data_IF_958123437962
#
_entry.id   IF_958123437962
#
_cell.length_a   1.000
_cell.length_b   1.000
_cell.length_c   1.000
_cell.angle_alpha   90.00
_cell.angle_beta   90.00
_cell.angle_gamma   90.00
#
_symmetry.space_group_name_H-M   'P 1'
#
loop_
_entity.id
_entity.type
_entity.pdbx_description
1 polymer ?
#
# COMPACT_ATOMS: atom_id res chain seq x y z
N UNK A 1 11.66 23.85 -11.32
CA UNK A 1 11.90 23.92 -9.71
C UNK A 1 11.19 23.58 -8.45
N UNK A 2 11.45 22.32 -7.99
CA UNK A 2 10.02 21.69 -6.76
C UNK A 2 9.92 22.77 -6.12
N UNK A 3 8.60 22.91 -4.99
CA UNK A 3 8.84 23.81 -4.17
C UNK A 3 9.37 23.70 -3.10
N UNK A 4 9.58 24.88 -2.24
CA UNK A 4 10.71 24.16 -0.68
C UNK A 4 9.97 23.18 -0.07
N UNK A 5 8.35 22.70 -0.07
CA UNK A 5 8.20 21.27 0.55
C UNK A 5 8.11 19.95 -0.18
N UNK A 6 8.04 20.36 -1.18
CA UNK A 6 8.27 18.94 -1.75
C UNK A 6 10.13 18.70 -1.42
N UNK A 7 10.91 19.43 -1.99
CA UNK A 7 12.50 19.32 -1.39
C UNK A 7 12.53 18.52 0.02
N UNK A 8 12.02 19.08 0.88
CA UNK A 8 12.05 18.84 2.69
C UNK A 8 11.04 17.55 2.69
N UNK A 9 10.32 17.44 1.88
CA UNK A 9 9.31 15.73 1.61
C UNK A 9 10.35 14.67 0.94
N UNK A 10 11.27 14.71 0.06
CA UNK A 10 12.09 14.37 -0.44
C UNK A 10 12.98 14.00 0.29
N UNK A 11 13.97 14.79 1.15
CA UNK A 11 15.17 14.57 1.82
C UNK A 11 14.78 13.56 3.21
N UNK A 12 13.42 14.31 3.59
CA UNK A 12 12.79 12.99 4.80
C UNK A 12 12.41 11.64 4.22
N UNK A 13 11.88 11.04 3.08
CA UNK A 13 11.64 10.06 2.41
C UNK A 13 13.21 9.71 2.24
N UNK A 14 14.22 10.28 1.51
CA UNK A 14 15.62 9.54 1.41
C UNK A 14 16.45 9.13 1.90
N UNK A 15 15.97 10.17 3.37
CA UNK A 15 16.69 9.50 4.75
C UNK A 15 16.31 8.05 5.66
N UNK A 16 15.10 8.32 4.92
CA UNK A 16 14.24 7.04 5.46
C UNK A 16 14.60 5.43 5.15
N UNK A 17 14.41 5.70 3.62
CA UNK A 17 14.53 4.81 2.93
C UNK A 17 16.40 3.95 2.86
N UNK A 18 17.19 5.26 3.50
CA UNK A 18 18.20 5.05 3.34
C UNK A 18 18.55 4.32 4.30
N UNK A 19 18.28 4.62 5.54
CA UNK A 19 17.99 3.94 6.98
C UNK A 19 17.74 2.43 6.85
N UNK A 20 16.90 2.08 6.10
CA UNK A 20 16.20 0.93 6.18
C UNK A 20 16.05 0.03 4.62
N UNK A 21 16.78 0.73 4.09
CA UNK A 21 17.02 -0.56 3.16
C UNK A 21 18.30 -0.33 2.29
N UNK A 22 19.01 -1.43 1.79
CA UNK A 22 20.14 -1.59 1.64
C UNK A 22 19.91 -2.42 -0.16
N UNK A 23 20.12 -1.42 -0.86
CA UNK A 23 19.94 -2.14 -2.36
C UNK A 23 21.08 -3.16 -2.71
N UNK A 24 20.65 -4.02 -3.62
CA UNK A 24 22.32 -5.06 -3.59
C UNK A 24 22.97 -4.14 -5.10
N UNK A 25 24.10 -4.02 -4.92
CA UNK A 25 25.40 -3.40 -5.52
C UNK A 25 25.86 -5.06 -6.52
N UNK A 26 25.86 -3.86 -8.02
CA UNK A 26 26.71 -4.74 -8.77
C UNK A 26 28.01 -3.56 -8.64
N UNK A 27 29.39 -5.01 -8.81
CA UNK A 27 31.08 -4.72 -8.39
C UNK A 27 31.09 -3.61 -9.19
N UNK A 28 30.45 -3.26 -10.48
CA UNK A 28 31.07 -1.23 -10.90
C UNK A 28 29.88 -0.87 -11.13
N UNK A 29 29.16 -0.15 -9.60
CA UNK A 29 27.96 0.57 -9.00
C UNK A 29 28.86 1.84 -8.72
N UNK A 30 28.82 3.41 -9.60
CA UNK A 30 29.10 4.36 -9.38
C UNK A 30 28.23 5.06 -8.51
N UNK A 31 26.81 4.74 -8.47
CA UNK A 31 26.00 5.72 -7.71
C UNK A 31 25.06 4.55 -6.22
N UNK A 32 25.64 5.51 -4.99
CA UNK A 32 24.86 5.13 -3.91
C UNK A 32 23.47 5.06 -4.00
N UNK A 33 23.13 4.12 -3.08
CA UNK A 33 21.45 3.71 -2.92
C UNK A 33 21.06 5.48 -2.33
N UNK A 34 21.63 6.44 -1.77
CA UNK A 34 20.93 7.62 -1.49
C UNK A 34 20.50 8.51 -2.80
N UNK A 35 21.38 8.26 -3.76
CA UNK A 35 21.54 8.83 -5.16
C UNK A 35 20.28 8.25 -5.85
N UNK A 36 19.84 6.94 -5.63
CA UNK A 36 18.91 6.05 -6.31
C UNK A 36 17.57 6.41 -5.38
N UNK A 37 17.81 6.62 -4.11
CA UNK A 37 16.83 6.77 -3.43
C UNK A 37 15.97 8.55 -3.58
N UNK A 38 16.76 9.15 -3.94
CA UNK A 38 16.78 10.17 -4.22
C UNK A 38 15.65 10.60 -5.71
N UNK A 39 16.42 9.78 -6.64
CA UNK A 39 15.59 9.90 -7.76
C UNK A 39 14.19 9.22 -7.95
N UNK A 40 13.96 7.76 -6.78
CA UNK A 40 12.35 7.07 -6.70
C UNK A 40 11.74 8.01 -6.34
N UNK A 41 12.18 9.31 -4.62
CA UNK A 41 11.70 10.10 -3.89
C UNK A 41 10.96 11.08 -4.89
N UNK A 42 11.95 11.67 -5.77
CA UNK A 42 11.36 12.62 -6.53
C UNK A 42 10.40 12.31 -7.47
N UNK A 43 10.46 11.38 -8.00
CA UNK A 43 9.56 10.56 -9.31
C UNK A 43 8.13 10.28 -8.40
N UNK A 44 7.90 10.00 -7.54
CA UNK A 44 6.87 9.86 -6.52
C UNK A 44 6.55 10.82 -5.88
N UNK A 45 6.96 12.10 -5.46
CA UNK A 45 6.26 13.13 -4.38
C UNK A 45 5.74 14.52 -6.57
N UNK A 46 6.87 13.89 -7.05
CA UNK A 46 6.15 15.00 -8.47
C UNK A 46 4.96 14.69 -9.32
N UNK A 47 5.34 12.52 -9.16
CA UNK A 47 4.34 12.05 -10.41
C UNK A 47 4.55 12.30 -11.48
N UNK A 48 6.05 12.11 -11.68
CA UNK A 48 6.58 11.71 -13.31
C UNK A 48 7.28 10.66 -13.32
N UNK A 49 7.69 10.09 -14.38
CA UNK A 49 8.01 8.92 -14.68
C UNK A 49 9.83 8.74 -14.15
N UNK A 50 10.21 8.07 -13.52
CA UNK A 50 11.63 7.65 -12.81
C UNK A 50 13.08 8.71 -14.33
N UNK A 51 12.92 8.53 -15.55
CA UNK A 51 13.34 9.41 -16.40
C UNK A 51 13.29 10.62 -16.24
N UNK A 52 12.01 10.90 -16.50
CA UNK A 52 12.05 12.73 -15.76
C UNK A 52 12.28 13.29 -14.62
N UNK A 53 12.25 12.49 -13.77
CA UNK A 53 12.95 12.51 -12.16
C UNK A 53 14.52 13.25 -12.15
N UNK A 54 14.92 11.33 -12.85
CA UNK A 54 16.64 12.23 -13.46
C UNK A 54 16.66 13.27 -14.01
N UNK A 55 15.97 13.26 -15.25
CA UNK A 55 16.61 14.58 -15.54
C UNK A 55 16.45 16.18 -15.09
N UNK A 56 15.63 15.98 -14.36
CA UNK A 56 15.05 17.53 -13.47
C UNK A 56 16.07 17.72 -12.46
N UNK A 57 16.81 16.58 -11.54
CA UNK A 57 17.38 16.25 -10.53
C UNK A 57 19.34 16.94 -11.44
N UNK A 58 19.52 16.15 -12.25
CA UNK A 58 20.37 16.28 -13.24
C UNK A 58 20.55 17.95 -13.67
N UNK A 59 19.52 18.71 -14.29
CA UNK A 59 19.20 19.83 -14.34
C UNK A 59 19.44 20.76 -13.02
N UNK A 60 18.88 20.46 -11.83
CA UNK A 60 19.14 20.54 -11.00
C UNK A 60 20.61 20.92 -10.12
N UNK A 61 21.81 20.54 -10.69
CA UNK A 61 22.95 20.27 -10.40
C UNK A 61 23.76 18.51 -9.89
N UNK A 62 22.60 17.94 -9.18
CA UNK A 62 22.22 16.86 -9.02
C UNK A 62 23.20 16.07 -9.68
N UNK A 63 24.23 14.67 -8.84
CA UNK A 63 24.68 13.79 -9.25
C UNK A 63 24.27 12.38 -9.09
N UNK A 64 23.32 12.28 -9.94
CA UNK A 64 22.29 10.94 -9.71
C UNK A 64 22.24 9.97 -10.95
N UNK A 65 21.86 9.00 -10.94
CA UNK A 65 21.73 7.98 -12.42
C UNK A 65 20.69 8.34 -13.19
N UNK A 66 21.23 8.01 -14.56
CA UNK A 66 19.41 7.99 -15.33
C UNK A 66 18.45 6.99 -14.97
N UNK A 67 17.21 7.53 -15.29
CA UNK A 67 16.36 6.36 -15.03
C UNK A 67 16.34 5.17 -15.51
N UNK A 68 17.16 5.04 -16.71
CA UNK A 68 17.03 3.30 -17.08
C UNK A 68 18.78 2.66 -16.19
N UNK A 69 19.43 3.62 -15.41
CA UNK A 69 20.08 2.51 -14.83
C UNK A 69 19.56 2.96 -13.35
N UNK A 70 18.86 3.55 -12.91
CA UNK A 70 17.71 3.14 -11.68
C UNK A 70 16.55 1.99 -11.96
N UNK A 71 15.76 1.67 -12.70
CA UNK A 71 15.12 0.85 -13.45
C UNK A 71 15.73 -0.48 -13.39
N UNK A 72 16.77 -0.51 -14.11
CA UNK A 72 18.20 -1.70 -14.40
C UNK A 72 17.68 -2.46 -12.79
N UNK A 73 18.88 -1.44 -12.08
CA UNK A 73 19.07 -1.65 -10.68
C UNK A 73 17.73 -2.15 -9.82
N UNK A 74 16.86 -1.88 -9.86
CA UNK A 74 15.29 -1.93 -9.09
C UNK A 74 14.91 -3.64 -9.76
N UNK A 75 14.92 -3.42 -11.04
CA UNK A 75 14.67 -5.02 -11.46
C UNK A 75 15.59 -6.20 -10.92
N UNK A 76 16.75 -6.06 -10.62
CA UNK A 76 17.40 -6.52 -10.15
C UNK A 76 17.90 -7.17 -8.49
N UNK A 77 17.09 -6.09 -7.91
CA UNK A 77 16.43 -6.70 -6.78
C UNK A 77 15.75 -7.68 -6.05
N UNK A 78 16.20 -8.32 -5.22
CA UNK A 78 15.34 -9.89 -4.50
C UNK A 78 14.33 -9.17 -4.30
N UNK A 79 13.08 -9.77 -4.20
CA UNK A 79 11.75 -8.81 -4.12
C UNK A 79 11.50 -8.73 -2.33
N UNK A 80 11.97 -10.12 -1.98
CA UNK A 80 12.04 -9.70 -0.43
C UNK A 80 12.92 -9.29 -0.04
N UNK A 81 13.94 -8.64 0.16
CA UNK A 81 14.72 -7.37 0.29
C UNK A 81 14.24 -6.10 0.56
N UNK A 82 13.22 -5.79 -0.41
CA UNK A 82 12.84 -4.58 -0.89
C UNK A 82 11.16 -4.70 0.31
N UNK A 83 10.42 -5.78 0.15
CA UNK A 83 9.56 -6.03 0.67
C UNK A 83 9.31 -5.60 2.20
N UNK A 84 10.97 -6.68 2.72
CA UNK A 84 11.55 -6.41 4.46
C UNK A 84 12.09 -4.66 4.59
N UNK A 85 12.92 -3.93 3.67
CA UNK A 85 12.94 -3.02 3.80
C UNK A 85 11.74 -2.08 3.84
N UNK A 86 11.14 -1.68 3.25
CA UNK A 86 9.68 -0.88 3.11
C UNK A 86 8.66 -1.61 4.45
N UNK A 87 8.78 -2.73 5.00
CA UNK A 87 7.74 -3.04 6.55
C UNK A 87 8.79 -2.07 7.75
N UNK A 88 10.47 -2.26 7.56
CA UNK A 88 10.89 -1.34 8.50
C UNK A 88 10.77 0.33 8.14
N UNK A 89 10.51 0.57 7.46
CA UNK A 89 9.66 1.79 6.95
C UNK A 89 8.74 2.29 7.26
N UNK A 90 7.64 0.86 7.19
CA UNK A 90 6.16 1.58 7.74
C UNK A 90 6.23 1.31 9.23
N UNK A 91 7.31 0.55 10.06
CA UNK A 91 7.20 0.30 11.29
C UNK A 91 8.00 1.50 12.17
N UNK A 92 8.68 2.29 11.73
CA UNK A 92 9.16 3.33 11.98
C UNK A 92 8.38 4.41 11.93
N UNK A 93 7.90 4.75 10.42
CA UNK A 93 6.23 5.85 10.74
C UNK A 93 5.79 5.76 11.50
N UNK A 94 5.45 4.51 11.55
CA UNK A 94 4.14 3.94 12.93
C UNK A 94 4.77 4.78 13.91
N UNK A 95 6.00 3.78 14.03
CA UNK A 95 6.52 4.28 16.00
C UNK A 95 6.96 5.63 16.03
N UNK A 96 7.21 6.85 15.15
CA UNK A 96 7.16 8.29 15.11
C UNK A 96 6.30 8.80 15.68
N UNK A 97 5.05 8.45 14.55
CA UNK A 97 3.09 9.09 14.40
C UNK A 97 2.94 8.56 16.19
N UNK A 98 3.09 7.69 16.31
CA UNK A 98 3.16 7.41 17.86
C UNK A 98 3.85 8.60 18.71
N UNK A 99 5.10 8.35 18.66
CA UNK A 99 5.71 9.74 19.76
C UNK A 99 5.11 10.55 19.54
N UNK A 100 4.66 11.18 19.03
CA UNK A 100 3.86 12.32 18.04
C UNK A 100 2.33 12.26 18.77
N UNK A 101 2.00 11.19 19.38
CA UNK A 101 0.77 11.27 19.98
C UNK A 101 -0.34 11.48 18.74
N UNK A 102 -0.01 10.51 17.64
CA UNK A 102 -1.46 10.76 15.93
C UNK A 102 -2.42 9.57 16.52
N UNK A 103 -1.50 8.32 16.98
CA UNK A 103 -2.28 7.52 17.88
C UNK A 103 -2.48 7.19 19.29
N UNK A 104 -3.17 7.94 20.17
CA UNK A 104 -3.70 8.12 21.16
C UNK A 104 -4.46 6.91 21.82
N UNK A 105 -5.37 6.72 20.65
CA UNK A 105 -6.61 6.05 20.82
C UNK A 105 -6.54 4.69 19.66
N UNK A 106 -7.41 3.82 20.12
CA UNK A 106 -7.86 2.86 18.93
C UNK A 106 -8.51 3.69 17.42
N UNK A 107 -8.14 3.19 16.38
CA UNK A 107 -8.38 3.75 14.85
C UNK A 107 -8.85 2.50 14.34
N UNK A 108 -9.65 3.88 13.61
CA UNK A 108 -10.42 2.97 12.04
C UNK A 108 -9.60 2.52 10.98
N UNK A 109 -9.28 1.71 10.48
CA UNK A 109 -8.86 0.89 9.57
C UNK A 109 -9.53 0.88 7.87
N UNK A 110 -9.16 0.87 7.04
CA UNK A 110 -9.48 0.47 6.11
C UNK A 110 -8.96 -0.55 4.94
N UNK A 111 -9.08 -1.18 4.50
CA UNK A 111 -8.34 -2.31 3.98
C UNK A 111 -8.97 -2.24 2.82
N UNK A 112 -8.29 -1.95 0.91
CA UNK A 112 -8.39 -1.69 -0.04
C UNK A 112 -7.89 -2.33 -1.09
N UNK A 113 -8.28 -2.92 -2.18
CA UNK A 113 -7.31 -2.72 -3.31
C UNK A 113 -6.93 -1.60 -4.48
N UNK A 114 -5.84 -1.61 -4.87
CA UNK A 114 -5.20 -0.66 -5.25
C UNK A 114 -4.89 -1.23 -6.59
N UNK A 115 -5.53 -0.89 -8.01
CA UNK A 115 -4.95 -1.77 -8.71
C UNK A 115 -4.20 -0.49 -9.91
N UNK A 116 -2.74 -1.20 -10.49
CA UNK A 116 -2.32 -0.44 -11.37
C UNK A 116 -2.44 -1.19 -12.73
N UNK A 117 -2.54 -0.09 -13.43
CA UNK A 117 -2.91 -0.68 -15.17
C UNK A 117 -1.82 -1.35 -15.58
N UNK A 118 -1.78 -2.80 -16.35
CA UNK A 118 -0.76 -3.29 -16.95
C UNK A 118 -1.28 -3.59 -18.75
N UNK A 119 -0.34 -2.76 -19.35
CA UNK A 119 0.09 -2.82 -20.62
C UNK A 119 0.86 -3.84 -21.64
N UNK A 120 1.87 -4.49 -20.67
CA UNK A 120 2.85 -5.66 -21.09
C UNK A 120 2.43 -7.02 -21.40
N UNK A 121 3.43 -7.72 -21.31
CA UNK A 121 2.73 -9.01 -21.63
C UNK A 121 2.09 -9.49 -19.78
N UNK A 122 1.17 -11.14 -20.67
CA UNK A 122 0.54 -11.48 -19.21
C UNK A 122 1.62 -12.19 -18.06
N UNK A 123 2.12 -11.60 -16.91
CA UNK A 123 2.76 -12.05 -15.97
C UNK A 123 2.72 -12.94 -15.07
N UNK A 124 2.60 -14.11 -14.52
CA UNK A 124 2.14 -14.82 -13.27
C UNK A 124 1.56 -14.19 -12.55
N UNK A 125 1.81 -12.79 -12.03
CA UNK A 125 1.51 -11.76 -10.96
C UNK A 125 0.42 -10.89 -11.35
N UNK A 126 0.40 -10.87 -12.89
CA UNK A 126 -0.85 -9.93 -13.32
C UNK A 126 -2.43 -10.25 -12.99
N UNK A 127 -3.04 -9.18 -12.15
CA UNK A 127 -4.15 -10.08 -11.66
C UNK A 127 -5.67 -9.54 -13.03
N UNK A 128 -6.14 -10.11 -13.50
CA UNK A 128 -7.02 -9.74 -14.34
C UNK A 128 -8.65 -9.23 -13.70
N UNK A 129 -9.52 -7.73 -13.87
CA UNK A 129 -10.16 -7.38 -13.42
C UNK A 129 -10.73 -7.01 -14.78
N UNK A 130 -12.21 -5.93 -13.94
CA UNK A 130 -13.00 -5.28 -15.10
C UNK A 130 -12.10 -4.24 -15.57
N UNK A 131 -12.27 -4.35 -17.48
CA UNK A 131 -11.49 -3.70 -18.12
C UNK A 131 -11.64 -1.53 -17.69
N UNK A 132 -10.50 -1.10 -17.79
CA UNK A 132 -10.20 0.15 -17.48
C UNK A 132 -9.20 0.82 -17.99
N UNK A 133 -9.50 1.81 -19.02
CA UNK A 133 -8.51 2.48 -19.90
C UNK A 133 -7.75 1.72 -20.35
N UNK A 134 -8.16 0.48 -21.39
CA UNK A 134 -8.16 -0.26 -22.51
C UNK A 134 -7.05 -1.01 -22.49
N UNK A 135 -7.21 -1.72 -20.90
CA UNK A 135 -6.64 -2.89 -20.47
C UNK A 135 -7.75 -3.55 -19.30
N UNK A 136 -7.10 -5.21 -19.29
CA UNK A 136 -8.30 -5.83 -17.66
C UNK A 136 -6.97 -6.51 -17.46
N UNK A 137 -5.75 -5.77 -17.76
CA UNK A 137 -4.46 -6.59 -16.18
C UNK A 137 -4.25 -5.33 -15.47
N UNK A 138 -3.81 -5.80 -14.44
CA UNK A 138 -3.54 -5.31 -13.04
C UNK A 138 -2.57 -5.67 -12.35
N UNK A 139 -1.87 -4.32 -11.93
CA UNK A 139 -0.24 -4.79 -10.99
C UNK A 139 -1.82 -4.75 -9.71
N UNK A 140 -1.76 -5.58 -9.03
CA UNK A 140 -2.15 -5.86 -7.09
C UNK A 140 -1.80 -5.21 -6.15
N UNK A 141 -2.28 -4.13 -5.57
CA UNK A 141 -1.42 -4.12 -4.10
C UNK A 141 -2.62 -4.55 -3.19
N UNK A 142 -2.68 -4.89 -1.97
CA UNK A 142 -4.00 -4.62 -0.13
C UNK A 142 -2.95 -3.89 0.32
N UNK A 143 -4.00 -3.04 0.27
CA UNK A 143 -3.10 -2.01 1.43
C UNK A 143 -4.33 -1.89 2.76
N UNK A 144 -3.49 -1.43 3.93
CA UNK A 144 -4.13 -1.01 4.88
C UNK A 144 -3.82 0.08 5.58
N UNK A 145 -5.10 0.73 6.13
CA UNK A 145 -4.74 2.06 6.31
C UNK A 145 -5.42 3.28 7.31
N UNK A 146 -5.05 4.08 7.86
CA UNK A 146 -6.04 4.87 8.48
C UNK A 146 -6.86 5.65 8.06
N UNK A 147 -7.97 5.89 8.51
CA UNK A 147 -9.17 6.46 7.65
C UNK A 147 -10.17 7.48 8.70
N UNK A 148 -9.10 8.82 9.18
CA UNK A 148 -10.02 9.11 10.39
C UNK A 148 -10.04 10.40 9.93
N UNK A 149 -11.03 11.31 10.67
CA UNK A 149 -11.43 12.62 9.97
C UNK A 149 -9.38 13.56 10.27
N UNK A 150 -9.07 14.14 9.53
CA UNK A 150 -7.53 14.55 9.10
C UNK A 150 -6.58 13.70 9.97
N UNK A 151 -7.05 12.61 9.44
CA UNK A 151 -5.16 11.71 9.78
C UNK A 151 -5.55 10.20 8.66
N UNK A 152 -4.87 10.27 7.51
CA UNK A 152 -4.85 9.06 6.00
C UNK A 152 -3.41 8.55 6.16
N UNK A 153 -3.00 7.84 7.02
CA UNK A 153 -2.21 7.35 6.55
C UNK A 153 -2.14 5.52 6.21
N UNK A 154 -1.21 5.65 5.21
CA UNK A 154 -1.00 3.97 5.33
C UNK A 154 -0.14 2.97 6.00
N UNK A 155 -0.52 2.03 6.21
CA UNK A 155 0.35 1.12 7.50
C UNK A 155 0.86 0.41 6.91
N UNK A 156 0.68 -0.87 5.94
CA UNK A 156 1.04 -1.98 5.24
C UNK A 156 0.93 -1.73 3.43
N UNK A 157 1.91 -2.33 2.82
CA UNK A 157 1.04 -2.46 1.67
C UNK A 157 1.60 -3.96 1.10
N UNK A 158 1.07 -4.65 0.35
CA UNK A 158 1.11 -5.89 0.07
C UNK A 158 0.86 -6.36 -1.07
N UNK A 159 1.53 -7.09 -2.34
CA UNK A 159 1.81 -7.48 -3.42
C UNK A 159 0.57 -8.45 -3.34
N UNK A 160 -0.88 -8.46 -4.42
CA UNK A 160 -2.11 -9.75 -4.65
C UNK A 160 -1.30 -10.12 -5.65
N UNK A 161 -1.02 -11.34 -5.68
CA UNK A 161 -1.40 -12.09 -7.17
C UNK A 161 -2.87 -12.79 -7.21
N UNK A 162 -2.84 -13.62 -8.89
CA UNK A 162 -3.76 -14.46 -8.76
C UNK A 162 -3.98 -15.78 -7.95
N UNK A 163 -2.80 -15.72 -7.16
CA UNK A 163 -3.35 -17.42 -6.18
C UNK A 163 -3.30 -16.96 -4.87
N UNK A 164 -3.74 -15.37 -4.36
CA UNK A 164 -3.34 -14.74 -3.17
C UNK A 164 -4.57 -15.02 -2.59
N UNK A 165 -4.84 -15.54 -1.53
CA UNK A 165 -6.21 -15.90 -0.61
C UNK A 165 -6.33 -14.56 -0.21
N UNK A 166 -7.60 -13.90 -0.21
CA UNK A 166 -8.28 -12.40 -0.22
C UNK A 166 -8.18 -12.46 1.59
N UNK A 167 -8.87 -13.75 2.52
CA UNK A 167 -8.56 -13.89 4.12
C UNK A 167 -7.27 -13.97 4.72
N UNK A 168 -6.15 -14.69 3.65
CA UNK A 168 -4.49 -14.86 4.14
C UNK A 168 -4.18 -12.87 3.93
N UNK A 169 -4.65 -12.47 3.36
CA UNK A 169 -3.95 -11.14 2.92
C UNK A 169 -4.87 -10.37 3.87
N UNK A 170 -5.94 -10.45 4.15
CA UNK A 170 -6.28 -9.41 5.22
C UNK A 170 -5.92 -9.76 6.66
N UNK A 171 -5.77 -11.01 6.80
CA UNK A 171 -5.01 -11.55 8.25
C UNK A 171 -3.91 -11.22 8.35
N UNK A 172 -2.87 -11.05 7.28
CA UNK A 172 -1.30 -10.53 7.60
C UNK A 172 -1.37 -9.00 7.33
N UNK A 173 -2.30 -8.15 6.38
CA UNK A 173 -2.77 -6.63 6.89
C UNK A 173 -2.99 -6.36 8.40
N UNK A 174 -3.75 -7.10 8.85
CA UNK A 174 -4.11 -6.45 10.40
C UNK A 174 -3.45 -7.09 11.48
N UNK A 175 -2.90 -8.33 11.20
CA UNK A 175 -1.60 -8.80 12.51
C UNK A 175 -0.35 -8.03 11.88
N UNK A 176 0.30 -7.21 10.98
CA UNK A 176 1.13 -6.35 11.19
C UNK A 176 1.12 -4.95 12.04
N UNK A 177 -0.64 -4.74 11.36
CA UNK A 177 -0.75 -3.31 12.33
C UNK A 177 -1.04 -3.10 13.95
N UNK A 178 -1.97 -4.70 14.04
CA UNK A 178 -2.00 -4.45 15.51
C UNK A 178 -0.54 -4.53 16.65
N UNK A 179 0.04 -5.31 16.11
CA UNK A 179 1.64 -4.71 16.43
C UNK A 179 2.14 -3.51 16.92
N UNK A 180 1.49 -2.07 16.51
CA UNK A 180 2.05 -0.95 16.31
C UNK A 180 0.59 -0.69 17.17
N UNK A 181 -0.85 -0.82 17.23
CA UNK A 181 -1.59 0.31 16.98
C UNK A 181 -2.83 -0.41 17.20
N UNK A 182 -3.42 0.03 17.98
CA UNK A 182 -5.09 -0.35 18.61
C UNK A 182 -6.09 -0.17 17.76
N UNK A 183 -6.48 -1.69 17.37
CA UNK A 183 -7.54 -1.42 16.29
C UNK A 183 -9.12 -1.24 16.39
N UNK A 184 -10.50 0.12 16.15
CA UNK A 184 -11.28 -0.02 16.60
C UNK A 184 -12.54 -0.66 15.74
N UNK A 185 -12.45 -0.46 14.28
CA UNK A 185 -12.95 -1.28 13.72
C UNK A 185 -11.95 -0.96 12.21
N UNK A 186 -12.02 -2.63 11.52
CA UNK A 186 -12.09 -2.59 10.36
C UNK A 186 -12.89 -2.34 8.90
N UNK A 187 -12.32 -1.52 8.39
CA UNK A 187 -13.40 -0.89 6.85
C UNK A 187 -13.14 -2.05 5.74
N UNK A 188 -14.03 -2.53 5.38
CA UNK A 188 -13.45 -3.35 3.90
C UNK A 188 -14.40 -2.95 2.88
N UNK A 189 -14.46 -2.99 1.40
CA UNK A 189 -14.93 -3.20 0.35
C UNK A 189 -15.86 -4.03 0.00
N UNK A 190 -17.04 -3.86 -0.93
CA UNK A 190 -17.34 -5.09 -0.82
C UNK A 190 -16.98 -6.34 -1.56
N UNK A 191 -15.72 -5.56 -2.09
CA UNK A 191 -15.05 -6.96 -2.78
C UNK A 191 -14.29 -7.96 -1.98
N UNK A 192 -14.39 -7.89 -0.68
CA UNK A 192 -13.61 -8.59 0.31
C UNK A 192 -14.72 -9.00 0.96
N UNK A 193 -16.06 -8.82 0.51
CA UNK A 193 -17.56 -9.75 0.95
C UNK A 193 -17.02 -11.37 0.59
N UNK A 194 -17.27 -12.16 1.18
CA UNK A 194 -16.62 -13.52 1.92
C UNK A 194 -17.48 -13.73 3.05
N UNK A 195 -17.25 -15.57 3.50
CA UNK A 195 -17.38 -15.99 4.36
C UNK A 195 -16.16 -16.36 5.36
N UNK A 196 -15.51 -16.45 4.24
CA UNK A 196 -13.65 -16.73 4.49
C UNK A 196 -13.15 -15.36 5.32
N UNK A 197 -13.23 -14.44 4.73
CA UNK A 197 -12.77 -12.86 5.18
C UNK A 197 -13.30 -12.49 6.34
N UNK A 198 -14.71 -12.96 6.38
CA UNK A 198 -15.49 -12.36 7.61
C UNK A 198 -15.21 -13.58 9.06
N UNK A 199 -14.93 -14.72 8.54
CA UNK A 199 -14.47 -15.62 9.69
C UNK A 199 -13.36 -15.65 9.93
N UNK A 200 -12.39 -15.09 8.80
CA UNK A 200 -10.97 -14.54 9.29
C UNK A 200 -10.59 -13.30 10.69
N UNK A 201 -11.74 -12.49 9.99
CA UNK A 201 -11.70 -10.97 11.14
C UNK A 201 -12.31 -11.42 12.02
N UNK A 202 -13.18 -12.17 12.54
CA UNK A 202 -13.90 -12.26 13.15
C UNK A 202 -12.79 -13.45 14.25
N UNK A 203 -12.31 -14.07 14.09
CA UNK A 203 -11.18 -14.94 14.38
C UNK A 203 -10.03 -14.22 15.01
N UNK A 204 -9.97 -13.11 14.31
CA UNK A 204 -8.53 -12.48 14.89
C UNK A 204 -9.50 -11.42 16.16
N UNK A 205 -10.73 -11.38 16.08
CA UNK A 205 -11.56 -10.23 17.73
C UNK A 205 -11.34 -9.06 16.74
N UNK A 206 -11.51 -9.12 15.96
CA UNK A 206 -11.79 -7.50 15.19
C UNK A 206 -13.18 -7.28 14.85
N UNK A 207 -13.84 -6.00 15.28
CA UNK A 207 -15.04 -5.12 14.99
C UNK A 207 -14.59 -4.60 13.34
N UNK A 208 -15.94 -5.27 12.27
CA UNK A 208 -15.36 -4.80 10.99
C UNK A 208 -16.90 -3.87 10.36
N UNK A 209 -17.11 -3.40 9.28
CA UNK A 209 -17.50 -3.04 8.51
C UNK A 209 -17.34 -3.80 6.98
N UNK A 210 -18.24 -3.99 6.35
CA UNK A 210 -18.43 -4.17 4.77
C UNK A 210 -20.13 -4.47 4.50
N UNK A 211 -19.45 -3.68 3.29
CA UNK A 211 -21.13 -3.64 2.66
C UNK A 211 -21.47 -5.23 2.04
N UNK A 212 -22.54 -5.30 2.02
CA UNK A 212 -23.15 -7.02 1.43
C UNK A 212 -23.34 -6.60 0.19
N UNK A 213 -22.98 -7.77 -0.57
CA UNK A 213 -23.50 -7.96 -2.30
C UNK A 213 -24.81 -8.20 -1.82
N UNK A 214 -25.63 -7.34 -2.50
CA UNK A 214 -26.91 -7.56 -3.02
C UNK A 214 -27.72 -8.95 -3.21
N UNK A 215 -28.03 -9.99 -2.83
CA UNK A 215 -28.32 -11.36 -3.66
C UNK A 215 -29.97 -10.89 -3.29
N UNK A 216 -30.70 -12.10 -4.26
CA UNK A 216 -31.91 -12.21 -3.59
C UNK A 216 -32.44 -12.57 -2.44
N UNK A 217 -31.73 -13.25 -1.75
CA UNK A 217 -31.68 -13.76 -0.31
C UNK A 217 -31.48 -12.53 0.24
N UNK A 218 -31.09 -11.55 0.22
CA UNK A 218 -30.18 -10.84 1.19
C UNK A 218 -31.46 -9.53 1.04
N UNK A 219 -32.14 -9.02 0.20
CA UNK A 219 -32.72 -8.18 -0.50
C UNK A 219 -33.97 -8.55 0.67
N UNK A 220 -34.50 -9.90 0.46
CA UNK A 220 -35.70 -10.56 0.86
C UNK A 220 -35.19 -10.08 2.75
N UNK A 221 -34.59 -10.51 3.05
CA UNK A 221 -34.64 -9.81 4.50
C UNK A 221 -34.15 -8.68 4.52
N UNK A 222 -33.65 -7.71 4.07
CA UNK A 222 -34.05 -6.77 4.13
C UNK A 222 -34.98 -5.71 4.08
N UNK A 223 -35.68 -6.13 3.49
CA UNK A 223 -37.52 -6.26 3.12
C UNK A 223 -38.17 -6.51 4.45
N UNK A 224 -37.58 -7.77 5.02
CA UNK A 224 -38.40 -8.27 6.19
C UNK A 224 -37.89 -7.44 7.30
N UNK A 225 -36.76 -6.70 7.25
CA UNK A 225 -36.61 -6.13 8.79
C UNK A 225 -37.12 -4.74 8.26
N UNK A 226 -36.80 -3.74 7.18
CA UNK A 226 -37.75 -2.83 6.94
C UNK A 226 -39.51 -2.68 7.77
N UNK A 227 -39.91 -4.10 7.21
CA UNK A 227 -41.45 -4.22 7.58
C UNK A 227 -41.59 -4.16 8.89
N UNK A 228 -40.75 -4.99 9.73
CA UNK A 228 -40.91 -5.72 10.94
C UNK A 228 -40.04 -5.17 11.98
N UNK A 229 -39.27 -4.22 12.07
CA UNK A 229 -38.10 -4.08 12.61
C UNK A 229 -36.15 -5.12 12.96
N UNK A 230 -35.74 -4.63 13.63
CA UNK A 230 -34.61 -6.03 13.91
C UNK A 230 -34.95 -7.06 14.48
N UNK A 231 -35.00 -8.15 13.86
CA UNK A 231 -35.13 -9.27 14.92
C UNK A 231 -33.75 -9.44 15.34
N UNK A 232 -33.70 -9.90 16.67
CA UNK A 232 -32.38 -10.42 17.29
C UNK A 232 -32.55 -11.91 16.72
N UNK A 233 -31.82 -12.83 16.13
CA UNK A 233 -31.48 -13.88 16.07
C UNK A 233 -30.36 -14.67 17.29
#
# INVERSE_FOLDING_TARGET
>A
MGSTLEKKITDVIVKTLSHHLTLVKRDNSTYSDSQEFLVWSWAGVNQVSVQEASEELRDCGYNVPSGDAVLDRLSNQPFKILEQGFDMVFQDYISQSRKQRLFTHSVVVAIDFTDIEWYGEELPFIVKGKAKNGTDCFIRFATIGVVEEGKRFTLKVLPVTPLSCKEKVVKELIDFVQRFVSIRVVLLDRGFYSNEVIQQIKNLGQYFVIPVKKYDKVEKLMETVYKHGPQSY
#
